data_IF_194408672280
#
_entry.id   IF_194408672280
#
_cell.length_a   1.000
_cell.length_b   1.000
_cell.length_c   1.000
_cell.angle_alpha   90.00
_cell.angle_beta   90.00
_cell.angle_gamma   90.00
#
_symmetry.space_group_name_H-M   'P 1'
#
loop_
_entity.id
_entity.type
_entity.pdbx_description
1 polymer ?
#
# COMPACT_ATOMS: atom_id res chain seq x y z
N UNK A 1 8.95 0.51 -30.05
CA UNK A 1 8.13 1.20 -29.86
C UNK A 1 7.17 0.78 -28.86
N UNK A 2 6.82 0.51 -27.74
CA UNK A 2 5.77 0.14 -26.98
C UNK A 2 4.59 1.50 -26.93
N UNK A 3 3.88 1.28 -27.30
CA UNK A 3 2.38 2.33 -27.11
C UNK A 3 2.12 2.29 -25.61
N UNK A 4 2.97 3.55 -25.10
CA UNK A 4 2.02 4.13 -23.26
C UNK A 4 1.05 4.22 -23.68
N UNK A 5 -0.12 3.03 -23.43
CA UNK A 5 -1.40 3.69 -23.01
C UNK A 5 -1.24 4.50 -21.90
N UNK A 6 -2.01 5.47 -22.33
CA UNK A 6 -2.64 6.42 -21.52
C UNK A 6 -3.41 5.83 -20.35
N UNK A 7 -2.96 5.67 -19.37
CA UNK A 7 -3.24 4.86 -18.20
C UNK A 7 -4.93 6.44 -17.86
N UNK A 8 -6.15 5.92 -18.09
CA UNK A 8 -6.79 6.85 -17.65
C UNK A 8 -7.13 7.12 -15.86
N UNK A 9 -6.61 8.30 -15.39
CA UNK A 9 -6.32 8.75 -14.25
C UNK A 9 -7.35 9.16 -13.70
N UNK A 10 -7.82 8.78 -12.68
CA UNK A 10 -9.34 9.14 -11.93
C UNK A 10 -9.39 10.54 -11.01
N UNK A 11 -10.70 11.30 -10.72
CA UNK A 11 -10.98 12.46 -10.10
C UNK A 11 -11.70 12.34 -9.27
N UNK A 12 -11.42 12.54 -8.02
CA UNK A 12 -12.03 12.51 -6.44
C UNK A 12 -12.10 13.86 -5.76
N UNK A 13 -13.35 14.55 -5.70
CA UNK A 13 -13.86 15.75 -5.03
C UNK A 13 -14.06 14.79 -3.51
N UNK A 14 -13.38 16.40 -2.68
CA UNK A 14 -13.70 15.78 -1.11
C UNK A 14 -14.37 17.15 -1.04
N UNK A 15 -15.96 16.96 -0.75
CA UNK A 15 -16.31 18.24 0.38
C UNK A 15 -17.02 17.93 1.72
N UNK A 16 -17.01 18.91 2.45
CA UNK A 16 -17.09 18.94 4.03
C UNK A 16 -17.68 20.38 4.22
N UNK A 17 -19.41 19.95 4.29
CA UNK A 17 -20.16 21.35 4.81
C UNK A 17 -20.05 21.14 6.22
N UNK A 18 -20.09 22.87 6.90
CA UNK A 18 -19.68 23.66 7.49
C UNK A 18 -20.69 24.29 8.07
N UNK A 19 -21.03 25.06 9.08
CA UNK A 19 -22.08 25.94 9.24
C UNK A 19 -21.10 27.28 9.28
N UNK A 20 -20.17 28.35 10.01
CA UNK A 20 -19.75 29.17 9.36
C UNK A 20 -18.10 29.23 10.37
N UNK A 21 -17.12 29.19 9.71
CA UNK A 21 -15.36 28.86 9.96
C UNK A 21 -15.14 30.34 10.08
N UNK A 22 -14.96 30.73 11.63
CA UNK A 22 -13.97 32.66 11.19
C UNK A 22 -12.81 32.25 9.90
N UNK A 23 -12.90 33.64 9.50
CA UNK A 23 -11.82 33.61 8.43
C UNK A 23 -10.46 33.59 8.43
N UNK A 24 -9.61 33.36 9.63
CA UNK A 24 -8.16 33.22 10.05
C UNK A 24 -8.19 31.24 10.39
N UNK A 25 -9.13 30.73 10.29
CA UNK A 25 -9.17 29.77 10.92
C UNK A 25 -9.69 28.51 9.22
N UNK A 26 -10.23 29.06 8.10
CA UNK A 26 -10.10 28.50 7.14
C UNK A 26 -9.08 28.39 6.38
N UNK A 27 -8.07 28.48 6.36
CA UNK A 27 -6.94 28.50 5.58
C UNK A 27 -6.09 27.61 6.35
N UNK A 28 -5.97 27.55 7.67
CA UNK A 28 -5.07 26.74 8.49
C UNK A 28 -6.21 25.25 8.52
N UNK A 29 -7.29 25.11 8.42
CA UNK A 29 -8.20 23.88 8.73
C UNK A 29 -7.72 23.20 7.37
N UNK A 30 -8.01 24.03 5.87
CA UNK A 30 -7.99 23.37 4.63
C UNK A 30 -6.73 22.90 4.92
N UNK A 31 -5.36 23.55 4.74
CA UNK A 31 -4.25 23.01 4.85
C UNK A 31 -4.08 21.64 5.47
N UNK A 32 -4.53 21.80 6.66
CA UNK A 32 -4.53 20.35 7.38
C UNK A 32 -5.43 18.99 7.02
N UNK A 33 -6.46 19.92 6.61
CA UNK A 33 -7.35 18.54 5.49
C UNK A 33 -6.44 18.06 4.57
N UNK A 34 -5.82 18.92 4.06
CA UNK A 34 -5.11 18.36 2.48
C UNK A 34 -3.68 17.48 2.91
N UNK A 35 -3.02 17.58 3.81
CA UNK A 35 -1.45 17.24 4.77
C UNK A 35 -2.04 15.91 4.85
N UNK A 36 -3.31 15.35 5.62
CA UNK A 36 -3.84 14.59 6.36
C UNK A 36 -4.29 13.74 5.16
N UNK A 37 -5.18 14.19 4.63
CA UNK A 37 -5.34 13.27 2.96
C UNK A 37 -4.45 12.63 2.34
N UNK A 38 -2.74 13.17 1.86
CA UNK A 38 -2.45 13.40 1.12
C UNK A 38 -1.05 12.48 1.91
N UNK A 39 -0.82 12.34 3.46
CA UNK A 39 0.04 11.76 3.98
C UNK A 39 -0.78 9.89 3.98
N UNK A 40 -2.06 9.85 4.31
CA UNK A 40 -3.26 8.86 4.49
C UNK A 40 -3.13 8.41 2.60
N UNK A 41 -2.95 8.97 1.40
CA UNK A 41 -2.74 8.59 0.52
C UNK A 41 -0.99 7.57 0.12
N UNK A 42 -0.40 8.76 1.03
CA UNK A 42 0.88 7.72 0.80
C UNK A 42 1.56 6.65 1.63
N UNK A 43 0.61 6.62 2.87
CA UNK A 43 0.79 5.68 3.58
C UNK A 43 -0.56 3.87 3.30
N UNK A 44 -0.81 4.46 1.90
CA UNK A 44 -1.68 3.16 1.25
C UNK A 44 -1.21 3.44 0.01
N UNK A 45 0.34 4.07 0.02
CA UNK A 45 0.75 3.48 -1.23
C UNK A 45 0.32 4.23 -2.96
N UNK A 46 -0.86 5.76 -3.10
CA UNK A 46 -1.34 5.75 -4.32
C UNK A 46 -0.52 7.12 -4.28
N UNK A 47 -0.28 6.76 -5.71
CA UNK A 47 0.62 8.05 -6.24
C UNK A 47 -1.06 9.05 -6.96
N UNK A 48 -0.87 10.29 -7.05
CA UNK A 48 -1.78 10.98 -7.40
C UNK A 48 -0.89 12.10 -8.14
N UNK A 49 -1.97 12.93 -9.18
CA UNK A 49 -1.06 14.03 -10.12
C UNK A 49 -0.71 15.23 -9.06
N UNK A 50 -1.96 15.43 -8.82
CA UNK A 50 -2.19 16.96 -7.85
C UNK A 50 -3.63 17.06 -7.69
N UNK A 51 -3.66 18.28 -6.07
CA UNK A 51 -4.28 18.22 -5.36
C UNK A 51 -4.64 20.05 -5.20
N UNK A 52 -6.08 19.49 -5.44
CA UNK A 52 -6.43 21.28 -5.66
C UNK A 52 -7.47 21.81 -4.55
N UNK A 53 -6.73 22.63 -3.51
CA UNK A 53 -8.09 22.68 -2.27
C UNK A 53 -8.96 24.15 -3.09
N UNK A 54 -9.95 23.68 -2.17
CA UNK A 54 -11.18 25.03 -2.05
C UNK A 54 -11.46 25.46 -0.88
N UNK A 55 -12.01 26.60 -0.67
CA UNK A 55 -12.96 26.69 1.03
C UNK A 55 -13.81 27.99 0.63
N UNK A 56 -14.49 28.19 1.01
CA UNK A 56 -15.62 29.03 1.73
C UNK A 56 -15.85 29.11 3.04
N UNK A 57 -16.81 29.95 3.55
CA UNK A 57 -16.80 30.15 5.20
C UNK A 57 -17.71 29.07 5.90
N UNK A 58 -18.58 28.32 5.16
CA UNK A 58 -19.28 27.15 4.83
C UNK A 58 -19.03 25.79 4.53
N UNK A 59 -17.89 25.92 3.86
CA UNK A 59 -17.01 24.38 2.89
C UNK A 59 -15.80 24.20 2.71
N UNK A 60 -15.09 23.39 2.88
CA UNK A 60 -14.01 22.48 2.70
C UNK A 60 -13.78 22.00 1.96
N UNK A 61 -13.25 21.95 0.62
CA UNK A 61 -13.10 20.78 -0.40
C UNK A 61 -11.95 20.88 -1.20
N UNK A 62 -11.38 19.56 -1.54
CA UNK A 62 -10.28 19.54 -2.32
C UNK A 62 -10.51 18.81 -3.67
N UNK A 63 -9.89 18.95 -4.92
CA UNK A 63 -9.83 17.89 -5.71
C UNK A 63 -8.65 17.53 -5.90
N UNK A 64 -8.69 16.01 -6.10
CA UNK A 64 -7.62 15.13 -6.53
C UNK A 64 -7.38 14.68 -8.25
N UNK A 65 -6.61 14.71 -8.60
CA UNK A 65 -6.56 14.33 -9.81
C UNK A 65 -5.42 13.15 -10.20
N UNK A 66 -5.32 12.25 -11.09
CA UNK A 66 -4.36 11.87 -11.24
C UNK A 66 -4.66 10.48 -10.59
N UNK A 67 -5.64 9.76 -9.96
CA UNK A 67 -5.66 8.26 -9.00
C UNK A 67 -5.34 7.58 -10.00
N UNK A 68 -5.02 6.25 -9.54
CA UNK A 68 -4.59 5.18 -10.26
C UNK A 68 -6.66 4.27 -9.93
N UNK A 69 -6.94 3.21 -10.96
CA UNK A 69 -7.97 2.43 -10.48
C UNK A 69 -7.64 1.75 -9.28
N UNK A 70 -6.55 1.13 -8.95
CA UNK A 70 -6.21 0.46 -7.86
C UNK A 70 -4.71 0.78 -7.40
N UNK A 71 -4.63 0.67 -6.02
CA UNK A 71 -3.65 0.42 -5.46
C UNK A 71 -2.41 -0.51 -5.95
N UNK A 72 -1.14 -0.21 -6.18
CA UNK A 72 -0.33 -1.11 -6.51
C UNK A 72 -0.26 -2.64 -5.74
N UNK A 73 -0.12 -3.47 -6.61
CA UNK A 73 0.29 -4.90 -5.51
C UNK A 73 1.80 -4.80 -4.76
N UNK A 74 1.95 -5.54 -3.85
CA UNK A 74 3.06 -5.27 -2.93
C UNK A 74 3.42 -6.80 -2.74
N UNK A 75 4.98 -6.98 -2.56
CA UNK A 75 5.78 -7.72 -2.39
C UNK A 75 5.83 -7.85 -1.04
N UNK A 76 5.63 -8.83 -0.39
CA UNK A 76 5.76 -9.37 1.17
C UNK A 76 6.46 -10.09 1.42
N UNK A 77 7.38 -10.17 1.84
CA UNK A 77 8.96 -11.28 2.37
C UNK A 77 8.23 -12.20 3.34
N UNK A 78 8.14 -13.43 3.41
CA UNK A 78 7.42 -14.24 4.78
C UNK A 78 8.93 -15.09 4.46
N UNK A 79 9.20 -14.93 5.81
CA UNK A 79 10.90 -15.70 6.16
C UNK A 79 10.43 -16.49 7.11
N UNK A 80 10.75 -17.89 6.99
CA UNK A 80 10.54 -19.29 7.38
C UNK A 80 11.17 -19.50 8.36
N UNK A 81 12.23 -21.05 9.00
CA UNK A 81 12.87 -21.20 9.75
C UNK A 81 14.23 -20.83 9.13
N UNK A 82 15.30 -20.75 9.78
CA UNK A 82 16.28 -20.64 9.70
C UNK A 82 17.30 -21.77 8.80
N UNK A 83 17.98 -21.23 7.48
CA UNK A 83 18.20 -22.17 6.90
C UNK A 83 19.35 -23.78 7.36
N UNK A 84 19.43 -23.56 8.67
CA UNK A 84 19.99 -25.06 9.68
C UNK A 84 18.97 -26.02 9.82
N UNK A 85 17.52 -25.16 10.07
CA UNK A 85 16.92 -25.90 11.01
C UNK A 85 15.54 -26.36 9.75
N UNK A 86 15.55 -25.45 8.40
CA UNK A 86 14.99 -26.20 7.40
C UNK A 86 15.50 -27.10 6.55
N UNK A 87 16.64 -27.71 6.61
CA UNK A 87 17.37 -28.71 5.85
C UNK A 87 18.06 -29.81 6.80
N UNK A 88 17.83 -30.68 6.82
CA UNK A 88 18.91 -31.65 7.59
C UNK A 88 20.44 -31.78 7.24
N UNK A 89 21.78 -32.82 7.68
CA UNK A 89 22.53 -33.16 7.47
C UNK A 89 22.87 -33.64 6.32
N UNK A 90 21.69 -34.13 5.55
CA UNK A 90 21.60 -34.91 4.37
C UNK A 90 20.84 -34.06 2.81
N UNK A 91 20.98 -32.37 3.49
CA UNK A 91 20.50 -31.70 2.68
C UNK A 91 18.75 -31.60 2.20
N UNK A 92 17.89 -32.56 2.66
CA UNK A 92 16.44 -32.74 2.90
C UNK A 92 15.82 -32.38 3.65
N UNK A 93 14.57 -31.00 3.40
CA UNK A 93 13.85 -30.69 3.50
C UNK A 93 13.25 -31.42 5.09
N UNK A 94 12.85 -30.50 6.15
CA UNK A 94 12.99 -30.87 7.54
C UNK A 94 10.89 -31.00 7.57
N UNK A 95 10.86 -31.18 8.58
CA UNK A 95 9.06 -31.12 8.79
C UNK A 95 8.80 -29.44 9.16
N UNK A 96 9.51 -28.89 10.03
CA UNK A 96 9.34 -27.55 9.86
C UNK A 96 9.58 -26.63 8.42
N UNK A 97 10.02 -26.66 7.64
CA UNK A 97 9.91 -26.32 6.00
C UNK A 97 9.09 -26.59 5.00
N UNK A 98 8.74 -27.95 5.48
CA UNK A 98 7.32 -28.70 4.97
C UNK A 98 5.97 -28.37 5.20
N UNK A 99 5.89 -27.69 6.48
CA UNK A 99 4.91 -27.12 7.24
C UNK A 99 5.19 -25.49 7.05
N UNK A 100 6.03 -24.96 6.90
CA UNK A 100 6.00 -23.91 6.52
C UNK A 100 5.48 -23.31 4.76
N UNK A 101 6.04 -23.95 4.19
CA UNK A 101 6.01 -24.06 2.62
C UNK A 101 4.39 -24.40 2.61
N UNK A 102 4.04 -25.83 3.07
CA UNK A 102 2.26 -25.59 3.26
C UNK A 102 1.42 -24.94 3.81
N UNK A 103 1.62 -23.95 4.45
CA UNK A 103 1.38 -22.68 5.41
C UNK A 103 1.34 -21.52 3.97
N UNK A 104 2.28 -21.56 3.76
CA UNK A 104 2.25 -20.25 2.66
C UNK A 104 1.51 -20.98 1.43
N UNK A 105 1.00 -22.20 1.35
CA UNK A 105 0.44 -22.79 -0.44
C UNK A 105 1.20 -22.65 -1.48
N UNK A 106 2.92 -22.94 -1.13
CA UNK A 106 3.94 -22.67 -1.65
C UNK A 106 4.77 -24.28 -2.11
N UNK A 107 5.04 -24.80 -2.67
CA UNK A 107 6.04 -25.80 -2.56
C UNK A 107 7.31 -25.94 -2.27
N UNK A 108 7.76 -26.96 -1.54
CA UNK A 108 9.17 -26.41 -0.69
C UNK A 108 10.54 -26.04 -1.47
N UNK A 109 10.40 -26.02 -2.75
CA UNK A 109 11.41 -26.02 -4.03
C UNK A 109 11.21 -24.62 -4.59
N UNK A 110 9.83 -23.51 -3.81
CA UNK A 110 9.93 -22.49 -4.64
C UNK A 110 10.59 -21.31 -3.13
N UNK A 111 10.85 -21.64 -2.49
CA UNK A 111 11.60 -21.31 -1.45
C UNK A 111 12.79 -20.72 -1.46
N UNK A 112 13.09 -19.27 -1.20
CA UNK A 112 14.57 -19.07 -1.82
C UNK A 112 15.57 -18.80 -0.29
N UNK A 113 17.05 -18.72 -0.57
CA UNK A 113 17.16 -18.35 0.91
C UNK A 113 17.51 -16.76 0.87
N UNK A 114 17.34 -16.49 1.80
CA UNK A 114 17.47 -14.68 2.28
C UNK A 114 18.28 -14.36 3.17
N UNK A 115 19.17 -13.50 3.13
CA UNK A 115 20.20 -12.96 3.77
C UNK A 115 19.21 -11.72 4.85
N UNK A 116 19.73 -12.59 6.28
CA UNK A 116 18.93 -11.68 7.05
C UNK A 116 20.18 -11.13 8.17
N UNK A 117 20.23 -9.80 8.81
CA UNK A 117 20.98 -9.91 10.19
C UNK A 117 21.38 -10.96 11.20
N UNK A 118 20.32 -11.75 11.33
CA UNK A 118 20.29 -13.10 12.31
C UNK A 118 20.81 -14.05 11.77
N UNK A 119 21.30 -14.17 10.06
CA UNK A 119 21.75 -15.41 9.78
C UNK A 119 20.91 -15.84 8.17
N UNK A 120 20.91 -16.40 7.36
CA UNK A 120 20.59 -17.31 6.52
C UNK A 120 18.95 -18.13 6.94
N UNK A 121 17.92 -16.94 5.94
CA UNK A 121 16.39 -18.04 6.28
C UNK A 121 16.46 -18.28 5.22
N UNK A 122 15.25 -19.52 5.14
CA UNK A 122 14.26 -19.63 3.98
C UNK A 122 12.80 -19.05 4.22
N UNK A 123 12.92 -18.49 3.20
CA UNK A 123 11.09 -17.70 2.92
C UNK A 123 10.97 -17.85 1.34
N UNK A 124 9.69 -17.37 1.17
CA UNK A 124 9.15 -17.50 -0.41
C UNK A 124 8.19 -15.19 -0.07
N UNK A 125 8.41 -15.00 -1.76
CA UNK A 125 7.43 -13.92 -1.92
C UNK A 125 6.36 -13.62 -2.14
N UNK A 126 5.25 -13.10 -1.44
CA UNK A 126 3.92 -13.09 -1.62
C UNK A 126 3.61 -12.36 -2.47
N UNK A 127 2.81 -12.19 -3.40
CA UNK A 127 2.57 -10.94 -3.92
C UNK A 127 0.82 -10.85 -2.99
N UNK A 128 0.82 -9.39 -2.71
CA UNK A 128 0.13 -8.90 -2.69
C UNK A 128 -1.21 -8.28 -2.88
N UNK A 129 -2.14 -8.49 -3.15
CA UNK A 129 -2.76 -7.78 -4.66
C UNK A 129 -3.02 -6.35 -4.03
N UNK A 130 -3.09 -5.41 -4.72
CA UNK A 130 -3.89 -4.01 -4.43
C UNK A 130 -5.38 -3.88 -4.52
N UNK A 131 -5.80 -3.02 -3.39
CA UNK A 131 -7.37 -3.03 -3.27
C UNK A 131 -7.82 -1.99 -4.68
N UNK A 132 -9.25 -1.94 -4.75
CA UNK A 132 -9.65 -0.85 -5.83
C UNK A 132 -9.15 0.55 -5.66
N UNK A 133 -9.15 1.68 -6.37
CA UNK A 133 -9.39 2.90 -5.67
C UNK A 133 -10.67 3.01 -4.81
N UNK A 134 -11.82 2.17 -5.12
CA UNK A 134 -12.79 2.94 -4.06
C UNK A 134 -12.96 2.24 -2.77
N UNK A 135 -12.09 1.13 -2.65
CA UNK A 135 -12.10 0.14 -1.16
C UNK A 135 -11.05 1.20 -0.86
N UNK A 136 -9.94 1.90 -1.39
CA UNK A 136 -8.45 2.46 -0.85
C UNK A 136 -9.37 3.88 -0.19
N UNK A 137 -10.09 4.49 -0.66
CA UNK A 137 -10.86 5.72 -0.65
C UNK A 137 -11.29 5.39 0.59
N UNK A 138 -12.36 4.49 0.90
CA UNK A 138 -12.68 4.22 2.30
C UNK A 138 -12.26 4.11 3.71
N UNK A 139 -10.99 4.07 3.12
CA UNK A 139 -9.95 3.57 4.16
C UNK A 139 -9.08 4.98 4.63
N UNK A 140 -9.17 5.59 3.92
CA UNK A 140 -8.33 6.63 3.85
C UNK A 140 -8.83 8.15 4.03
N UNK A 141 -10.82 8.40 3.98
CA UNK A 141 -11.06 9.49 4.55
C UNK A 141 -11.44 9.08 5.64
#
# INVERSE_FOLDING_TARGET
MSKSEKKKKNKFLFELGLEEIPADMISPALGQMCQGFEKRLEEACIDYGSLRPFASPRRLAFLVEGLPDHQPEREEVVLGPSQSVAYDAQKKPTRAVEGFARKGGVAVTDLELMETPKGNYVGYRKIIPGKSLSEVLQEVL
#
